data_IF_698846676170
#
_entry.id   IF_698846676170
#
_cell.length_a   1.000
_cell.length_b   1.000
_cell.length_c   1.000
_cell.angle_alpha   90.00
_cell.angle_beta   90.00
_cell.angle_gamma   90.00
#
_symmetry.space_group_name_H-M   'P 1'
#
loop_
_entity.id
_entity.type
_entity.pdbx_description
1 polymer ?
#
# COMPACT_ATOMS: atom_id res chain seq x y z
N UNK A 1 -11.44 1.29 8.76
CA UNK A 1 -11.07 1.33 10.03
C UNK A 1 -9.45 0.92 10.56
N UNK A 2 -8.68 1.24 11.47
CA UNK A 2 -7.37 0.96 11.74
C UNK A 2 -6.01 1.01 11.00
N UNK A 3 -6.41 1.17 9.71
CA UNK A 3 -5.53 1.87 8.64
C UNK A 3 -3.98 2.74 9.51
N UNK A 4 -4.10 3.65 10.06
CA UNK A 4 -3.86 4.81 10.62
C UNK A 4 -2.55 3.98 11.44
N UNK A 5 -3.09 3.56 12.31
CA UNK A 5 -2.50 2.64 13.69
C UNK A 5 -1.65 1.68 13.24
N UNK A 6 -2.04 0.97 12.32
CA UNK A 6 -1.52 -0.25 10.98
C UNK A 6 -0.27 0.18 10.35
N UNK A 7 0.12 1.62 10.33
CA UNK A 7 1.25 1.96 9.44
C UNK A 7 1.66 2.65 10.71
N UNK A 8 1.36 3.41 11.59
CA UNK A 8 2.31 4.02 12.40
C UNK A 8 2.73 3.14 13.30
N UNK A 9 2.68 1.67 13.41
CA UNK A 9 3.11 0.42 14.09
C UNK A 9 3.95 0.03 13.48
N UNK A 10 3.99 0.18 11.73
CA UNK A 10 5.75 -0.24 10.69
C UNK A 10 6.18 1.04 11.15
N UNK A 11 5.37 2.33 10.90
CA UNK A 11 6.52 3.49 11.04
C UNK A 11 7.52 3.64 12.55
N UNK A 12 6.96 2.96 13.65
CA UNK A 12 7.46 2.92 14.23
C UNK A 12 8.66 1.48 14.56
N UNK A 13 8.24 0.76 13.99
CA UNK A 13 9.70 -0.57 14.24
C UNK A 13 10.38 0.00 12.53
N UNK A 14 10.43 1.16 12.16
CA UNK A 14 11.51 1.42 11.33
C UNK A 14 11.49 2.03 9.50
N UNK A 15 10.06 0.82 9.34
CA UNK A 15 9.75 0.93 7.87
C UNK A 15 9.09 2.39 7.41
N UNK A 16 9.52 2.80 6.17
CA UNK A 16 8.88 3.97 5.56
C UNK A 16 7.93 3.99 5.10
N UNK A 17 7.00 4.55 5.25
CA UNK A 17 6.10 4.63 4.22
C UNK A 17 5.58 5.21 2.39
N UNK A 18 5.38 4.44 1.65
CA UNK A 18 5.41 4.84 0.60
C UNK A 18 3.68 4.97 0.22
N UNK A 19 2.86 6.02 -0.57
CA UNK A 19 1.18 6.02 -0.43
C UNK A 19 1.49 5.69 -1.80
N UNK A 20 0.87 4.85 -2.68
CA UNK A 20 0.34 4.93 -4.47
C UNK A 20 -1.19 5.25 -4.36
N UNK A 21 -1.29 5.97 -5.65
CA UNK A 21 -2.35 6.63 -5.63
C UNK A 21 -2.78 6.78 -7.40
N UNK A 22 -4.44 6.39 -7.71
CA UNK A 22 -4.22 6.52 -8.98
C UNK A 22 -5.60 7.28 -9.16
N UNK A 23 -6.02 7.67 -8.00
CA UNK A 23 -7.58 8.64 -7.84
C UNK A 23 -7.50 9.88 -9.10
N UNK A 24 -8.51 10.19 -9.37
CA UNK A 24 -8.77 11.05 -10.58
C UNK A 24 -8.82 12.50 -10.02
N UNK A 25 -8.17 13.88 -10.67
CA UNK A 25 -7.57 14.96 -10.09
C UNK A 25 -8.24 15.64 -8.88
N UNK A 26 -9.72 15.66 -9.34
CA UNK A 26 -10.53 15.96 -7.85
C UNK A 26 -10.40 15.57 -6.63
N UNK A 27 -9.78 14.48 -6.32
CA UNK A 27 -9.48 13.68 -5.09
C UNK A 27 -8.42 13.90 -4.83
N UNK A 28 -7.60 14.83 -5.75
CA UNK A 28 -5.27 14.80 -5.25
C UNK A 28 -5.31 15.44 -4.16
N UNK A 29 -6.09 17.25 -4.53
CA UNK A 29 -5.79 18.16 -3.90
C UNK A 29 -6.58 17.78 -2.54
N UNK A 30 -5.30 18.50 -1.48
CA UNK A 30 -5.40 18.58 0.10
C UNK A 30 -5.42 16.34 0.77
N UNK A 31 -4.64 15.51 -0.43
CA UNK A 31 -4.74 14.65 0.12
C UNK A 31 -3.24 14.53 1.25
N UNK A 32 -2.62 15.24 1.17
CA UNK A 32 -1.51 14.79 2.46
C UNK A 32 -1.99 15.41 3.40
N UNK A 33 -2.64 16.42 3.21
CA UNK A 33 -3.82 17.23 4.57
C UNK A 33 -3.98 16.42 5.39
N UNK A 34 -5.46 15.43 4.39
CA UNK A 34 -6.13 14.73 5.05
C UNK A 34 -5.35 13.02 5.11
N UNK A 35 -4.05 13.37 5.05
CA UNK A 35 -3.52 11.89 5.51
C UNK A 35 -2.53 12.45 6.96
N UNK A 36 -2.40 13.62 6.68
CA UNK A 36 -2.33 13.61 8.60
C UNK A 36 -3.70 14.21 8.90
N UNK A 37 -4.37 14.45 8.96
CA UNK A 37 -5.59 14.88 9.87
C UNK A 37 -6.15 13.95 10.36
N UNK A 38 -5.82 12.49 9.38
CA UNK A 38 -6.39 11.21 9.49
C UNK A 38 -5.20 10.24 10.71
N UNK A 39 -4.66 10.92 10.79
CA UNK A 39 -3.25 10.36 11.82
C UNK A 39 -2.19 9.29 11.25
N UNK A 40 -1.87 9.05 10.13
CA UNK A 40 -1.17 8.54 8.82
C UNK A 40 0.25 9.32 9.38
N UNK A 41 0.74 8.27 9.08
CA UNK A 41 2.92 8.50 9.43
C UNK A 41 2.56 9.52 7.91
N UNK A 42 4.14 10.51 8.19
CA UNK A 42 4.50 10.29 6.85
C UNK A 42 4.93 9.79 5.83
N UNK A 43 4.92 9.86 4.55
CA UNK A 43 5.21 8.71 3.65
C UNK A 43 5.39 9.46 2.48
N UNK A 44 5.95 9.17 1.69
CA UNK A 44 6.16 9.76 -0.06
C UNK A 44 4.40 9.35 -0.71
N UNK A 45 4.49 10.29 -1.17
CA UNK A 45 3.21 10.03 -1.60
C UNK A 45 3.12 10.11 -3.39
N UNK A 46 2.99 9.24 -4.08
CA UNK A 46 3.01 9.12 -5.67
C UNK A 46 1.41 9.08 -6.11
N UNK A 47 1.20 10.13 -6.92
CA UNK A 47 0.04 9.89 -8.01
C UNK A 47 -0.03 10.07 -8.95
N UNK A 48 -1.00 9.33 -9.28
CA UNK A 48 -0.92 9.37 -11.23
C UNK A 48 -1.31 10.43 -11.47
N UNK A 49 -0.58 11.37 -12.54
CA UNK A 49 -0.57 12.59 -13.26
C UNK A 49 -1.69 12.80 -14.66
N UNK A 50 -0.90 11.74 -15.45
CA UNK A 50 -1.99 11.14 -16.42
C UNK A 50 -3.22 10.35 -16.67
N UNK A 51 -3.89 10.54 -17.66
CA UNK A 51 -5.13 10.00 -17.80
C UNK A 51 -5.15 8.52 -17.81
N UNK A 52 -3.77 8.42 -18.94
CA UNK A 52 -3.34 6.70 -19.08
C UNK A 52 -2.71 6.41 -18.24
N UNK A 53 -2.18 7.08 -17.38
CA UNK A 53 -1.38 6.32 -15.74
C UNK A 53 -2.81 5.97 -15.10
N UNK A 54 -3.74 6.46 -15.24
CA UNK A 54 -4.99 6.20 -14.13
C UNK A 54 -5.88 4.58 -14.93
N UNK A 55 -5.59 5.12 -16.10
CA UNK A 55 -6.38 3.44 -17.05
C UNK A 55 -5.29 2.75 -16.88
N UNK A 56 -3.97 2.57 -16.49
CA UNK A 56 -3.11 1.60 -16.57
C UNK A 56 -2.27 1.56 -14.99
N UNK A 57 -3.35 1.86 -14.49
CA UNK A 57 -2.98 1.77 -12.71
C UNK A 57 -1.82 0.51 -12.18
N UNK A 58 -2.12 -0.46 -13.00
CA UNK A 58 -0.95 -1.64 -12.48
C UNK A 58 0.59 -1.50 -13.20
N UNK A 59 0.71 -0.45 -14.34
CA UNK A 59 1.68 -0.01 -14.86
C UNK A 59 2.33 1.34 -14.17
N UNK A 60 1.42 1.81 -13.51
CA UNK A 60 2.18 3.26 -13.37
C UNK A 60 2.43 2.85 -11.35
N UNK A 61 1.71 2.02 -10.93
CA UNK A 61 2.20 1.32 -9.43
C UNK A 61 3.37 0.55 -10.15
N UNK A 62 3.73 -0.13 -10.93
CA UNK A 62 4.94 -1.09 -11.18
C UNK A 62 6.26 -0.30 -11.34
N UNK A 63 5.82 0.37 -11.93
CA UNK A 63 7.19 1.80 -12.40
C UNK A 63 7.42 2.22 -11.17
N UNK A 64 6.69 2.99 -10.68
CA UNK A 64 7.05 3.46 -9.55
C UNK A 64 7.94 2.32 -7.68
N UNK A 65 7.09 1.19 -7.72
CA UNK A 65 7.80 0.24 -7.03
C UNK A 65 9.30 -0.15 -7.79
N UNK A 66 9.43 -0.38 -8.99
CA UNK A 66 11.09 -0.57 -10.08
C UNK A 66 11.45 0.80 -9.54
N UNK A 67 11.33 1.88 -9.08
CA UNK A 67 12.48 3.48 -9.38
C UNK A 67 12.81 2.91 -7.99
N UNK A 68 11.74 2.34 -6.64
CA UNK A 68 12.39 1.97 -5.26
C UNK A 68 13.43 1.08 -5.28
N UNK A 69 13.27 0.14 -5.79
CA UNK A 69 13.80 -1.20 -6.09
C UNK A 69 15.58 -0.59 -6.83
N UNK A 70 15.50 -0.11 -7.69
CA UNK A 70 16.07 1.05 -8.47
C UNK A 70 17.58 1.72 -7.55
N UNK A 71 17.07 2.10 -6.67
CA UNK A 71 17.50 3.10 -5.61
C UNK A 71 17.91 2.02 -4.55
N UNK A 72 17.89 1.13 -4.44
CA UNK A 72 18.57 0.03 -3.73
C UNK A 72 17.25 -0.39 -2.73
N UNK A 73 16.38 0.55 -2.56
CA UNK A 73 15.03 -0.03 -1.21
C UNK A 73 14.76 -1.23 -1.69
N UNK A 74 14.75 -1.61 -0.33
CA UNK A 74 13.82 -3.36 -0.11
C UNK A 74 12.70 -3.09 0.09
N UNK A 75 11.69 -3.46 -0.47
CA UNK A 75 9.88 -3.72 -0.68
C UNK A 75 9.74 -4.53 0.27
N UNK A 76 8.95 -4.31 1.75
CA UNK A 76 9.27 -5.38 2.84
C UNK A 76 8.28 -5.89 2.52
N UNK A 77 6.82 -4.78 2.22
CA UNK A 77 5.36 -5.70 2.46
C UNK A 77 4.51 -4.35 1.74
N UNK A 78 3.67 -4.79 1.11
CA UNK A 78 2.84 -4.49 0.37
C UNK A 78 1.23 -4.38 0.86
N UNK A 79 0.44 -3.20 0.53
CA UNK A 79 -0.98 -3.34 1.01
C UNK A 79 -2.31 -2.71 -0.33
N UNK A 80 -2.83 -3.85 -0.79
CA UNK A 80 -3.72 -2.99 -2.38
C UNK A 80 -4.86 -3.69 -1.57
N UNK A 81 -6.16 -3.35 -2.66
CA UNK A 81 -7.61 -3.71 -2.80
C UNK A 81 -7.49 -4.33 -4.45
N UNK A 82 -6.98 -4.19 -5.10
CA UNK A 82 -7.31 -4.47 -6.86
C UNK A 82 -6.57 -5.34 -7.32
N UNK A 83 -7.08 -5.79 -7.93
CA UNK A 83 -6.05 -7.17 -8.82
C UNK A 83 -5.40 -6.67 -9.91
N UNK A 84 -4.82 -4.97 -9.85
CA UNK A 84 -4.14 -4.16 -10.81
C UNK A 84 -2.76 -3.94 -9.41
N UNK A 85 -2.98 -3.66 -8.27
CA UNK A 85 -2.10 -3.25 -7.16
C UNK A 85 -1.18 -5.18 -7.13
N UNK A 86 -2.16 -6.09 -7.01
CA UNK A 86 -1.00 -7.58 -6.67
C UNK A 86 -0.56 -7.50 -8.24
N UNK A 87 -0.80 -6.86 -9.61
CA UNK A 87 -0.12 -7.14 -10.48
C UNK A 87 0.82 -6.35 -10.37
N UNK A 88 0.74 -5.48 -10.25
CA UNK A 88 1.94 -4.27 -9.72
C UNK A 88 3.07 -4.88 -8.66
N UNK A 89 3.04 -5.76 -7.45
CA UNK A 89 3.68 -6.19 -6.85
C UNK A 89 4.23 -7.61 -7.20
N UNK A 90 3.42 -8.14 -7.74
CA UNK A 90 3.68 -9.41 -8.65
C UNK A 90 5.44 -8.99 -9.74
N UNK A 91 5.05 -7.75 -10.24
CA UNK A 91 6.00 -7.40 -11.38
C UNK A 91 6.86 -6.52 -10.60
N UNK A 92 7.24 -6.01 -9.23
CA UNK A 92 8.04 -5.73 -8.21
C UNK A 92 8.66 -6.60 -7.52
N UNK A 93 8.39 -7.88 -7.64
CA UNK A 93 8.96 -9.19 -7.47
C UNK A 93 8.69 -9.31 -5.58
N UNK A 94 7.75 -8.20 -5.00
CA UNK A 94 7.61 -8.45 -3.60
C UNK A 94 6.96 -9.94 -2.96
N UNK A 95 7.85 -10.81 -2.08
CA UNK A 95 7.13 -12.07 -1.81
C UNK A 95 5.96 -12.04 -1.63
N UNK A 96 5.04 -13.10 -1.85
CA UNK A 96 3.51 -12.96 -2.01
C UNK A 96 3.42 -13.11 -0.06
N UNK A 97 4.04 -13.94 0.54
CA UNK A 97 4.18 -13.65 2.40
C UNK A 97 4.11 -12.33 2.65
N UNK A 98 4.57 -11.38 1.85
CA UNK A 98 4.52 -10.12 2.41
C UNK A 98 3.57 -9.02 1.76
N UNK A 99 2.87 -9.76 0.92
CA UNK A 99 1.62 -8.62 0.47
C UNK A 99 0.12 -9.14 0.64
N UNK A 100 -0.77 -8.16 1.40
CA UNK A 100 -1.90 -8.20 1.77
C UNK A 100 -3.09 -7.53 1.58
N UNK A 101 -4.05 -8.47 0.80
CA UNK A 101 -5.13 -7.68 0.14
C UNK A 101 -6.22 -7.26 0.86
N UNK A 102 -6.79 -6.09 0.86
CA UNK A 102 -7.37 -5.62 1.55
C UNK A 102 -8.93 -5.86 1.06
N UNK A 103 -10.29 -6.35 1.46
CA UNK A 103 -11.09 -6.58 1.27
C UNK A 103 -11.83 -5.03 0.89
N UNK A 104 -12.40 -5.10 -0.22
CA UNK A 104 -13.57 -3.92 0.04
C UNK A 104 -14.80 -3.44 0.33
N UNK A 105 -15.33 -2.34 1.06
CA UNK A 105 -16.41 -2.20 1.14
C UNK A 105 -17.82 -3.00 0.54
N UNK A 106 -18.25 -3.93 0.89
CA UNK A 106 -19.20 -4.54 0.63
C UNK A 106 -18.98 -5.81 -0.61
N UNK A 107 -18.02 -6.17 -0.83
CA UNK A 107 -17.19 -7.56 -1.18
C UNK A 107 -17.61 -8.56 -0.54
N UNK A 108 -17.73 -9.69 -1.07
CA UNK A 108 -17.98 -10.92 -0.46
C UNK A 108 -16.10 -11.71 -0.51
N UNK A 109 -15.30 -10.85 -0.87
CA UNK A 109 -13.80 -11.72 -1.24
C UNK A 109 -13.12 -10.39 -1.71
N UNK A 110 -11.76 -10.66 -0.96
CA UNK A 110 -10.44 -9.88 -1.59
C UNK A 110 -10.97 -10.11 -3.49
N UNK A 111 -9.93 -8.90 -4.11
CA UNK A 111 -9.67 -9.26 -5.49
C UNK A 111 -8.61 -10.14 -6.30
N UNK A 112 -8.58 -10.93 -7.05
CA UNK A 112 -7.62 -12.09 -7.44
C UNK A 112 -6.43 -11.17 -7.54
N UNK A 113 -4.99 -12.48 -6.99
CA UNK A 113 -3.81 -11.90 -7.27
C UNK A 113 -2.73 -12.31 -6.10
N UNK A 114 -2.09 -12.37 -6.38
CA UNK A 114 -0.78 -12.27 -5.10
C UNK A 114 -0.84 -11.63 -3.77
N UNK A 115 -1.13 -12.48 -3.40
CA UNK A 115 -1.79 -12.40 -1.97
C UNK A 115 -1.04 -13.13 -0.18
N UNK A 116 -1.04 -13.08 0.86
CA UNK A 116 -0.74 -13.87 1.87
C UNK A 116 -2.06 -14.04 2.21
N UNK A 117 -2.87 -13.11 2.86
CA UNK A 117 -4.05 -13.31 3.40
C UNK A 117 -4.69 -12.00 2.97
N UNK A 118 -6.47 -11.96 2.71
CA UNK A 118 -7.22 -11.15 2.09
C UNK A 118 -7.70 -11.03 3.71
N UNK A 119 -7.51 -9.36 4.06
CA UNK A 119 -8.08 -8.73 5.25
C UNK A 119 -8.88 -8.33 5.25
N UNK A 120 -9.69 -8.17 6.71
CA UNK A 120 -11.25 -7.98 6.80
C UNK A 120 -11.21 -6.23 6.76
N UNK A 121 -10.44 -5.73 7.10
CA UNK A 121 -9.91 -4.53 8.07
C UNK A 121 -8.45 -4.65 8.60
N UNK A 122 -8.04 -3.32 8.93
CA UNK A 122 -6.94 -3.68 9.67
C UNK A 122 -6.96 -3.78 11.39
N UNK A 123 -7.67 -4.03 11.80
CA UNK A 123 -7.89 -3.65 13.30
C UNK A 123 -7.00 -5.25 13.98
N UNK A 124 -7.12 -6.56 13.23
CA UNK A 124 -6.62 -8.04 13.65
C UNK A 124 -4.95 -8.07 12.50
N UNK A 125 -4.94 -6.97 12.03
CA UNK A 125 -3.63 -6.98 11.17
C UNK A 125 -2.70 -5.73 12.23
N UNK A 126 -2.94 -5.34 12.64
CA UNK A 126 -2.45 -4.32 14.01
C UNK A 126 -1.96 -5.28 14.57
N UNK A 127 -2.33 -6.64 15.07
CA UNK A 127 -1.50 -7.05 15.99
C UNK A 127 -0.81 -8.15 15.46
N UNK A 128 -1.07 -8.45 14.15
CA UNK A 128 0.29 -9.04 13.66
C UNK A 128 1.15 -8.16 12.95
N UNK A 129 1.12 -7.09 12.84
CA UNK A 129 2.07 -6.12 12.67
C UNK A 129 2.97 -5.99 14.61
N UNK A 130 2.52 -5.85 14.77
CA UNK A 130 2.88 -5.32 16.34
C UNK A 130 4.24 -6.60 16.84
N UNK A 131 3.14 -7.85 16.59
CA UNK A 131 3.90 -9.01 17.38
C UNK A 131 5.12 -9.68 16.09
N UNK A 132 4.60 -9.83 14.75
CA UNK A 132 5.43 -11.00 14.16
C UNK A 132 6.63 -9.78 12.98
N UNK A 133 6.22 -8.76 12.53
CA UNK A 133 6.78 -7.88 11.87
C UNK A 133 7.97 -7.48 11.99
N UNK A 134 9.28 -7.84 12.06
CA UNK A 134 10.48 -7.26 12.62
C UNK A 134 10.82 -5.69 13.09
N UNK A 135 11.57 -5.59 14.08
CA UNK A 135 11.71 -4.02 13.55
C UNK A 135 13.42 -4.06 12.70
N UNK A 136 13.17 -3.16 12.35
CA UNK A 136 14.44 -2.66 11.31
C UNK A 136 15.64 -1.58 11.80
N UNK A 137 14.51 -1.08 13.04
CA UNK A 137 16.10 -0.51 14.17
C UNK A 137 16.11 -1.20 14.99
#
# INVERSE_FOLDING_TARGET
PGAAAALNALSKKGYKIVYLTTRIPLFQSGLPDWLRQNGFPSGSLHVAQTAEERGNADKFKAQVLAAYAKAGWHLAYAYGDSSTDFTAYAEAKIPKEHVFALKRKDSKACQDGIYQACLQGWTEHLTYIEREVPSTK
#
